data_IF_136773002624
#
_entry.id   IF_136773002624
#
_cell.length_a   1.000
_cell.length_b   1.000
_cell.length_c   1.000
_cell.angle_alpha   90.00
_cell.angle_beta   90.00
_cell.angle_gamma   90.00
#
_symmetry.space_group_name_H-M   'P 1'
#
loop_
_entity.id
_entity.type
_entity.pdbx_description
1 polymer ?
#
# COMPACT_ATOMS: atom_id res chain seq x y z
N UNK A 1 -5.55 7.72 -33.76
CA UNK A 1 -5.06 8.69 -32.39
C UNK A 1 -5.91 8.66 -31.33
N UNK A 2 -7.18 8.37 -31.55
CA UNK A 2 -8.19 8.98 -30.26
C UNK A 2 -7.94 7.42 -29.59
N UNK A 3 -7.75 6.09 -30.10
CA UNK A 3 -7.84 5.06 -29.63
C UNK A 3 -7.14 4.89 -28.80
N UNK A 4 -5.81 4.86 -29.53
CA UNK A 4 -4.42 4.99 -28.54
C UNK A 4 -4.42 6.11 -27.08
N UNK A 5 -5.55 7.12 -27.27
CA UNK A 5 -5.10 7.93 -26.12
C UNK A 5 -6.71 7.52 -25.09
N UNK A 6 -7.37 7.13 -25.79
CA UNK A 6 -8.31 6.12 -25.21
C UNK A 6 -7.81 5.22 -24.27
N UNK A 7 -7.09 4.33 -24.81
CA UNK A 7 -6.65 2.94 -24.67
C UNK A 7 -6.20 3.25 -23.23
N UNK A 8 -4.83 4.45 -23.08
CA UNK A 8 -4.23 4.59 -21.99
C UNK A 8 -4.88 5.45 -20.96
N UNK A 9 -5.91 5.95 -20.89
CA UNK A 9 -6.95 7.03 -20.22
C UNK A 9 -7.37 5.47 -19.64
N UNK A 10 -7.98 4.74 -20.24
CA UNK A 10 -8.77 3.56 -19.63
C UNK A 10 -7.73 2.67 -19.10
N UNK A 11 -6.81 2.24 -19.43
CA UNK A 11 -5.53 1.98 -18.39
C UNK A 11 -5.23 2.60 -17.06
N UNK A 12 -5.52 4.02 -17.64
CA UNK A 12 -5.52 4.68 -16.22
C UNK A 12 -6.20 5.10 -15.09
N UNK A 13 -7.07 4.68 -15.62
CA UNK A 13 -8.47 5.01 -14.89
C UNK A 13 -8.69 3.50 -13.69
N UNK A 14 -8.53 2.05 -14.93
CA UNK A 14 -8.64 1.06 -14.08
C UNK A 14 -7.34 0.54 -12.84
N UNK A 15 -6.04 1.41 -13.29
CA UNK A 15 -5.40 0.69 -12.18
C UNK A 15 -5.90 1.84 -10.94
N UNK A 16 -6.06 3.65 -11.24
CA UNK A 16 -6.53 3.93 -10.18
C UNK A 16 -7.42 3.39 -9.41
N UNK A 17 -9.14 2.89 -10.08
CA UNK A 17 -9.54 2.25 -9.53
C UNK A 17 -9.63 1.11 -8.77
N UNK A 18 -8.30 0.34 -8.72
CA UNK A 18 -8.05 -0.89 -8.30
C UNK A 18 -7.34 -0.18 -7.07
N UNK A 19 -6.23 0.85 -7.37
CA UNK A 19 -5.77 1.42 -5.86
C UNK A 19 -6.55 2.01 -5.16
N UNK A 20 -7.78 2.78 -5.52
CA UNK A 20 -8.96 2.84 -4.44
C UNK A 20 -9.19 1.82 -3.54
N UNK A 21 -9.30 0.88 -4.60
CA UNK A 21 -9.97 -0.42 -3.34
C UNK A 21 -9.26 -0.71 -2.49
N UNK A 22 -7.71 -1.10 -3.04
CA UNK A 22 -6.49 -1.19 -2.09
C UNK A 22 -6.29 -0.49 -0.87
N UNK A 23 -6.76 0.81 -1.45
CA UNK A 23 -6.54 1.96 -0.30
C UNK A 23 -7.94 1.77 0.55
N UNK A 24 -8.61 0.96 0.53
CA UNK A 24 -9.73 0.64 1.64
C UNK A 24 -9.82 -0.18 2.59
N UNK A 25 -8.45 -0.70 2.45
CA UNK A 25 -7.73 -1.93 3.42
C UNK A 25 -6.54 -1.52 3.89
N UNK A 26 -6.26 -0.26 3.99
CA UNK A 26 -5.18 0.53 4.32
C UNK A 26 -5.56 1.26 5.47
N UNK A 27 -4.42 1.52 6.35
CA UNK A 27 -4.48 2.82 7.42
C UNK A 27 -4.97 3.99 6.52
N UNK A 28 -5.91 4.68 7.10
CA UNK A 28 -6.49 6.48 6.31
C UNK A 28 -5.38 6.96 6.05
N UNK A 29 -4.18 7.38 6.81
CA UNK A 29 -2.98 8.10 5.99
C UNK A 29 -2.55 7.95 5.24
N UNK A 30 -2.57 6.50 4.68
CA UNK A 30 -2.05 6.30 3.35
C UNK A 30 -2.70 6.89 2.08
N UNK A 31 -4.17 7.43 2.10
CA UNK A 31 -4.68 8.61 1.19
C UNK A 31 -4.08 9.50 0.71
N UNK A 32 -3.33 10.68 1.55
CA UNK A 32 -2.62 11.28 1.93
C UNK A 32 -1.01 11.24 0.89
N UNK A 33 -0.36 9.82 1.76
CA UNK A 33 0.96 9.59 0.68
C UNK A 33 0.48 9.24 -0.81
N UNK A 34 -0.61 8.71 -1.28
CA UNK A 34 -0.68 8.52 -2.74
C UNK A 34 -1.16 10.05 -3.17
N UNK A 35 -1.97 10.56 -2.36
CA UNK A 35 -1.81 12.02 -3.15
C UNK A 35 -0.23 12.78 -3.09
N UNK A 36 0.52 12.90 -2.53
CA UNK A 36 1.53 13.42 -2.58
C UNK A 36 2.23 13.09 -3.23
N UNK A 37 2.33 11.68 -4.31
CA UNK A 37 3.02 10.95 -5.36
C UNK A 37 2.53 10.88 -6.60
N UNK A 38 0.94 11.93 -6.38
CA UNK A 38 0.49 11.29 -7.37
C UNK A 38 1.17 12.25 -9.15
N UNK A 39 1.75 13.42 -8.88
CA UNK A 39 2.38 14.01 -9.71
C UNK A 39 3.70 13.22 -10.48
N UNK A 40 4.04 12.43 -10.01
CA UNK A 40 5.68 12.14 -9.74
C UNK A 40 5.67 10.29 -10.38
N UNK A 41 4.46 9.96 -9.92
CA UNK A 41 4.66 8.47 -10.71
C UNK A 41 3.36 8.27 -11.38
N UNK A 42 2.97 6.94 -12.20
CA UNK A 42 2.22 6.82 -12.93
C UNK A 42 1.71 5.83 -12.42
N UNK A 43 -0.08 5.90 -13.00
CA UNK A 43 -1.20 5.12 -11.82
C UNK A 43 -0.05 3.54 -11.93
N UNK A 44 0.03 2.96 -12.87
CA UNK A 44 0.56 2.01 -12.62
C UNK A 44 1.85 1.53 -11.63
N UNK A 45 2.59 2.67 -11.14
CA UNK A 45 3.59 2.89 -10.36
C UNK A 45 2.95 2.52 -8.73
N UNK A 46 1.54 3.43 -9.08
CA UNK A 46 0.77 3.65 -7.70
C UNK A 46 0.03 2.44 -7.10
N UNK A 47 -0.44 1.63 -7.60
CA UNK A 47 -1.12 0.49 -7.95
C UNK A 47 -0.02 -0.24 -7.22
N UNK A 48 1.02 -0.23 -7.57
CA UNK A 48 1.97 -1.46 -7.31
C UNK A 48 2.31 -1.61 -5.56
N UNK A 49 2.46 0.06 -5.68
CA UNK A 49 2.64 0.49 -4.08
C UNK A 49 1.75 0.36 -3.13
N UNK A 50 0.33 0.27 -3.64
CA UNK A 50 -0.47 0.23 -2.73
C UNK A 50 -0.48 -1.36 -2.30
N UNK A 51 -0.07 -2.24 -3.73
CA UNK A 51 -0.41 -3.62 -2.84
C UNK A 51 0.89 -4.08 -1.76
N UNK A 52 2.34 -3.15 -2.28
CA UNK A 52 3.22 -3.72 -1.23
C UNK A 52 2.73 -2.92 0.18
N UNK A 53 2.51 -1.97 -0.10
CA UNK A 53 2.06 -1.52 1.24
C UNK A 53 0.47 -2.32 1.99
N UNK A 54 -0.01 -2.96 1.29
CA UNK A 54 -1.35 -3.85 2.18
C UNK A 54 -0.52 -5.39 2.20
N UNK A 55 0.20 -5.92 1.95
CA UNK A 55 1.42 -6.57 2.07
C UNK A 55 1.95 -6.44 3.39
N UNK A 56 2.37 -5.48 3.46
CA UNK A 56 3.47 -4.76 4.49
C UNK A 56 2.34 -4.81 5.69
N UNK A 57 1.36 -4.01 5.83
CA UNK A 57 0.09 -3.85 6.75
C UNK A 57 -0.24 -5.01 7.40
N UNK A 58 -0.61 -5.87 6.36
CA UNK A 58 -1.34 -7.47 7.04
C UNK A 58 -0.06 -7.97 7.71
N UNK A 59 1.29 -8.02 6.67
CA UNK A 59 2.26 -8.49 8.08
C UNK A 59 2.22 -8.30 9.33
N UNK A 60 2.37 -6.68 9.61
CA UNK A 60 2.34 -5.68 10.75
C UNK A 60 1.26 -6.05 11.33
N UNK A 61 0.46 -5.83 10.63
CA UNK A 61 -0.92 -6.24 12.08
C UNK A 61 -0.76 -7.59 12.09
N UNK A 62 -0.62 -8.83 11.87
CA UNK A 62 -0.49 -10.10 12.38
C UNK A 62 0.54 -10.31 13.54
N UNK A 63 1.67 -9.75 13.10
CA UNK A 63 2.75 -9.54 14.11
C UNK A 63 3.30 -8.58 14.94
N UNK A 64 2.83 -7.23 15.19
CA UNK A 64 3.25 -6.37 16.33
C UNK A 64 2.36 -6.14 16.59
N UNK A 65 2.76 -6.22 17.89
CA UNK A 65 1.69 -5.87 19.07
C UNK A 65 1.20 -4.92 19.26
N UNK A 66 1.31 -3.85 18.82
CA UNK A 66 1.30 -2.35 19.09
C UNK A 66 -0.03 -2.28 17.16
N UNK A 67 0.37 -3.06 16.12
CA UNK A 67 -0.08 -2.57 15.19
C UNK A 67 -2.07 -3.81 15.31
N UNK A 68 -1.92 -4.72 16.03
CA UNK A 68 -2.84 -6.16 15.98
C UNK A 68 -4.05 -5.51 16.91
N UNK A 69 -3.78 -4.06 17.60
CA UNK A 69 -5.05 -3.68 18.98
C UNK A 69 -5.90 -3.13 18.23
N UNK A 70 -5.80 -2.64 16.98
CA UNK A 70 -7.21 -2.00 16.08
C UNK A 70 -7.33 -2.49 14.76
N UNK A 71 -7.97 -2.38 13.94
CA UNK A 71 -8.38 -3.28 12.57
C UNK A 71 -6.83 -1.99 11.89
N UNK A 72 -6.87 -2.97 10.76
CA UNK A 72 -5.85 -2.19 9.60
C UNK A 72 -5.71 -0.87 9.06
N UNK A 73 -7.29 -0.11 9.03
CA UNK A 73 -7.66 0.71 8.67
C UNK A 73 -7.48 2.05 9.34
N UNK A 74 -7.80 1.27 10.64
CA UNK A 74 -7.23 2.52 12.16
C UNK A 74 -6.39 2.79 12.63
N UNK A 75 -5.19 2.30 11.78
CA UNK A 75 -4.06 2.34 11.95
C UNK A 75 -3.70 3.79 11.99
N UNK A 76 -2.78 4.73 13.47
CA UNK A 76 -2.85 5.79 12.98
C UNK A 76 -1.09 6.05 12.69
N UNK A 77 -0.69 7.02 12.03
CA UNK A 77 0.49 7.43 11.81
C UNK A 77 1.77 6.79 12.36
N UNK A 78 1.46 7.43 14.14
CA UNK A 78 2.07 6.97 15.57
C UNK A 78 2.54 5.73 15.25
N UNK A 79 2.06 4.77 14.64
CA UNK A 79 2.16 3.11 14.63
C UNK A 79 3.46 2.71 14.26
N UNK A 80 3.99 3.79 13.04
CA UNK A 80 4.83 3.66 13.15
C UNK A 80 6.43 3.80 13.95
N UNK A 81 6.19 4.68 14.24
CA UNK A 81 7.36 4.06 15.87
C UNK A 81 7.67 3.84 16.08
N UNK A 82 6.48 2.60 16.33
CA UNK A 82 6.49 1.01 17.11
C UNK A 82 7.16 -0.14 16.37
N UNK A 83 7.40 0.24 14.85
CA UNK A 83 8.18 -0.49 14.15
C UNK A 83 9.58 -0.75 14.91
N UNK A 84 9.83 -1.69 15.27
CA UNK A 84 11.46 -1.76 15.18
C UNK A 84 11.94 -2.05 14.07
N UNK A 85 13.66 -2.57 13.85
CA UNK A 85 14.31 -2.99 13.03
C UNK A 85 13.77 -4.30 12.88
N UNK A 86 13.77 -5.17 14.51
CA UNK A 86 13.74 -6.51 13.94
C UNK A 86 11.95 -7.10 13.19
N UNK A 87 11.39 -5.89 13.63
CA UNK A 87 10.05 -6.35 12.79
C UNK A 87 10.23 -5.99 11.23
N UNK A 88 10.69 -4.99 10.71
CA UNK A 88 11.44 -5.14 9.68
C UNK A 88 12.22 -6.16 9.26
N UNK A 89 13.05 -6.70 10.09
CA UNK A 89 13.71 -7.91 9.10
C UNK A 89 13.29 -9.15 8.98
N UNK A 90 11.88 -9.28 10.13
CA UNK A 90 11.58 -10.50 10.07
C UNK A 90 10.39 -10.19 9.01
N UNK A 91 9.70 -9.14 8.55
CA UNK A 91 9.05 -8.35 7.44
C UNK A 91 9.64 -9.26 5.72
N UNK A 92 10.99 -8.50 6.05
CA UNK A 92 12.29 -9.59 4.87
C UNK A 92 12.44 -10.93 4.92
N UNK A 93 12.17 -11.26 5.97
CA UNK A 93 12.24 -12.47 5.91
C UNK A 93 11.22 -13.52 5.27
N UNK A 94 10.00 -12.81 5.81
CA UNK A 94 8.62 -13.12 5.21
C UNK A 94 8.73 -13.22 3.77
N UNK A 95 8.85 -11.52 3.08
CA UNK A 95 8.97 -11.82 1.65
C UNK A 95 9.57 -12.31 0.62
N UNK A 96 11.00 -12.96 1.68
CA UNK A 96 11.77 -13.89 0.85
C UNK A 96 11.07 -15.51 0.48
N UNK A 97 10.38 -15.78 1.89
CA UNK A 97 10.26 -17.08 1.83
C UNK A 97 8.80 -17.35 1.28
N UNK A 98 7.98 -16.43 1.26
CA UNK A 98 6.79 -16.42 0.98
C UNK A 98 5.83 -16.01 -0.12
N UNK A 99 6.60 -14.65 -0.22
CA UNK A 99 6.37 -13.83 -1.90
C UNK A 99 7.51 -13.93 -2.60
N UNK A 100 7.81 -14.49 -3.74
CA UNK A 100 8.67 -14.63 -4.76
C UNK A 100 7.91 -14.33 -6.13
#
# INVERSE_FOLDING_TARGET
>A
MEKNKNYHDEQNNMNTLKMREVLTTLPSVCKQFFRGIQDYTSSRTRLAYAYDLRVFFEFMHENNPYCNKVGITELPLSVLDHISREDIEEYMDYLTLYIK
#
